data_IF_726463787615
#
_entry.id   IF_726463787615
#
_cell.length_a   1.000
_cell.length_b   1.000
_cell.length_c   1.000
_cell.angle_alpha   90.00
_cell.angle_beta   90.00
_cell.angle_gamma   90.00
#
_symmetry.space_group_name_H-M   'P 1'
#
loop_
_entity.id
_entity.type
_entity.pdbx_description
1 polymer ?
#
# COMPACT_ATOMS: atom_id res chain seq x y z
N UNK A 1 -5.18 0.54 34.09
CA UNK A 1 -5.50 1.73 34.89
C UNK A 1 -5.69 2.86 34.07
N UNK A 2 -6.11 3.38 33.18
CA UNK A 2 -6.39 4.32 32.75
C UNK A 2 -6.97 5.37 32.98
N UNK A 3 -5.72 6.69 33.67
CA UNK A 3 -6.09 7.89 34.29
C UNK A 3 -7.36 8.64 33.71
N UNK A 4 -8.41 9.33 33.91
CA UNK A 4 -9.12 9.87 33.16
C UNK A 4 -8.26 11.06 33.08
N UNK A 5 -8.02 11.47 32.11
CA UNK A 5 -7.49 13.18 31.74
C UNK A 5 -8.38 13.90 32.56
N UNK A 6 -8.04 14.68 33.68
CA UNK A 6 -8.90 15.33 34.45
C UNK A 6 -8.74 16.85 34.02
N UNK A 7 -9.57 17.38 32.68
CA UNK A 7 -9.70 18.39 32.61
C UNK A 7 -11.15 18.85 31.70
N UNK A 8 -12.01 18.89 32.55
CA UNK A 8 -13.26 19.74 31.97
C UNK A 8 -13.07 20.69 31.19
N UNK A 9 -13.58 20.32 29.62
CA UNK A 9 -13.07 21.09 28.44
C UNK A 9 -14.09 22.09 28.71
N UNK A 10 -13.81 23.38 28.57
CA UNK A 10 -14.34 24.66 29.23
C UNK A 10 -15.25 24.54 27.43
N UNK A 11 -16.83 25.02 28.08
CA UNK A 11 -18.10 25.09 26.89
C UNK A 11 -17.71 26.23 25.55
N UNK A 12 -16.75 26.74 25.72
CA UNK A 12 -16.43 27.86 24.73
C UNK A 12 -15.33 27.19 23.72
N UNK A 13 -15.09 25.77 24.24
CA UNK A 13 -14.07 24.82 23.24
C UNK A 13 -14.55 23.92 22.69
N UNK A 14 -13.86 23.60 21.57
CA UNK A 14 -13.95 22.21 20.55
C UNK A 14 -13.00 21.47 20.23
N UNK A 15 -12.69 20.39 20.42
CA UNK A 15 -11.49 19.09 20.53
C UNK A 15 -11.46 18.52 19.20
N UNK A 16 -10.54 18.90 18.25
CA UNK A 16 -9.99 17.98 17.09
C UNK A 16 -9.21 17.26 18.01
N UNK A 17 -9.50 15.99 17.71
CA UNK A 17 -8.41 14.72 18.10
C UNK A 17 -8.14 13.78 17.01
N UNK A 18 -7.25 13.49 16.85
CA UNK A 18 -6.37 12.94 16.06
C UNK A 18 -5.52 11.86 16.72
N UNK A 19 -6.02 10.39 16.06
CA UNK A 19 -4.71 9.42 16.41
C UNK A 19 -4.21 8.61 15.57
N UNK A 20 -2.73 8.95 15.19
CA UNK A 20 -1.40 8.82 14.73
C UNK A 20 -0.63 7.76 15.15
N UNK A 21 -0.69 6.90 14.05
CA UNK A 21 -0.21 5.50 14.26
C UNK A 21 1.50 6.02 14.13
N UNK A 22 2.55 5.60 15.58
CA UNK A 22 4.30 6.15 15.24
C UNK A 22 4.85 5.28 13.77
N UNK A 23 4.09 4.65 13.32
CA UNK A 23 4.82 4.16 12.31
C UNK A 23 4.64 4.33 11.12
N UNK A 24 3.45 5.41 10.75
CA UNK A 24 3.21 6.04 10.08
C UNK A 24 4.59 7.30 9.83
N UNK A 25 4.44 7.76 11.15
CA UNK A 25 5.54 8.81 11.64
C UNK A 25 6.77 8.54 10.53
N UNK A 26 7.06 7.11 11.23
CA UNK A 26 8.36 7.04 11.08
C UNK A 26 8.79 6.92 9.47
N UNK A 27 7.64 6.25 8.53
CA UNK A 27 8.06 6.62 6.92
C UNK A 27 8.12 8.02 6.41
N UNK A 28 7.37 8.61 6.82
CA UNK A 28 7.25 9.82 6.36
C UNK A 28 8.54 10.51 6.64
N UNK A 29 9.58 10.97 8.04
CA UNK A 29 10.37 11.43 8.33
C UNK A 29 11.72 10.23 8.10
N UNK A 30 11.48 9.47 8.09
CA UNK A 30 12.69 8.72 7.69
C UNK A 30 13.60 8.24 9.26
N UNK A 31 12.84 8.06 10.31
CA UNK A 31 13.52 8.31 11.65
C UNK A 31 13.01 7.44 12.32
N UNK A 32 13.95 6.52 12.92
CA UNK A 32 13.04 5.37 13.57
C UNK A 32 12.94 5.49 15.13
N UNK A 33 13.86 6.27 15.29
CA UNK A 33 13.63 6.85 16.72
C UNK A 33 12.69 7.65 16.96
N UNK A 34 11.41 7.79 16.34
CA UNK A 34 9.75 8.19 16.83
C UNK A 34 9.40 7.05 17.34
N UNK A 35 9.55 5.70 17.05
CA UNK A 35 9.00 4.65 17.36
C UNK A 35 8.76 4.88 18.61
N UNK A 36 10.04 5.38 19.37
CA UNK A 36 9.50 4.94 21.16
C UNK A 36 10.30 5.95 21.38
N UNK A 37 10.79 6.96 20.79
CA UNK A 37 11.11 8.33 21.72
C UNK A 37 10.04 9.51 21.64
N UNK A 38 9.18 9.84 22.63
CA UNK A 38 7.98 10.91 22.51
C UNK A 38 8.61 12.24 22.11
N UNK A 39 9.47 12.24 22.87
CA UNK A 39 9.88 14.09 22.62
C UNK A 39 9.92 13.75 20.79
N UNK A 40 10.45 13.04 20.45
CA UNK A 40 10.67 13.31 18.55
C UNK A 40 9.38 13.50 17.82
N UNK A 41 8.60 12.65 18.62
CA UNK A 41 6.82 12.52 17.89
C UNK A 41 6.64 14.18 18.23
N UNK A 42 6.79 14.80 19.30
CA UNK A 42 6.30 16.20 20.08
C UNK A 42 6.90 16.52 18.90
N UNK A 43 8.59 17.24 18.66
CA UNK A 43 9.01 17.82 17.97
C UNK A 43 8.36 17.82 16.37
N UNK A 44 7.86 16.83 15.98
CA UNK A 44 7.56 16.50 14.32
C UNK A 44 5.54 17.53 14.97
N UNK A 45 5.31 16.58 15.60
CA UNK A 45 3.82 17.47 15.62
C UNK A 45 3.74 19.01 15.80
N UNK A 46 4.76 19.26 16.67
CA UNK A 46 4.77 20.85 16.65
C UNK A 46 5.58 21.71 15.89
N UNK A 47 6.58 20.56 14.91
CA UNK A 47 7.08 21.43 13.59
C UNK A 47 7.08 22.87 13.04
N UNK A 48 5.83 22.87 12.70
CA UNK A 48 4.89 24.33 12.14
C UNK A 48 4.39 24.42 12.84
N UNK A 49 4.20 24.74 14.02
CA UNK A 49 2.89 25.45 15.18
C UNK A 49 3.81 26.31 15.56
N UNK A 50 3.23 27.50 15.44
CA UNK A 50 3.62 28.88 15.86
C UNK A 50 2.15 29.08 17.31
N UNK A 51 2.44 28.31 18.13
CA UNK A 51 1.98 28.45 19.19
C UNK A 51 0.28 29.44 19.65
N UNK A 52 -0.48 29.50 19.06
CA UNK A 52 -1.54 30.43 18.75
C UNK A 52 -2.68 29.46 19.43
N UNK A 53 -2.73 28.02 19.43
CA UNK A 53 -4.12 27.55 19.87
C UNK A 53 -3.92 27.01 21.87
N UNK A 54 -5.05 27.10 21.85
CA UNK A 54 -5.44 27.58 23.71
C UNK A 54 -4.80 26.50 24.58
N UNK A 55 -4.86 25.50 24.20
CA UNK A 55 -4.32 24.29 24.69
C UNK A 55 -4.38 23.11 23.40
N UNK A 56 -2.84 22.32 24.02
CA UNK A 56 -2.73 21.10 22.93
C UNK A 56 -2.14 19.85 23.61
N UNK A 57 -2.19 18.67 23.83
CA UNK A 57 -2.15 17.35 24.62
C UNK A 57 -2.06 16.21 23.85
N UNK A 58 -1.16 15.63 23.86
CA UNK A 58 -0.43 14.16 23.43
C UNK A 58 -0.70 13.23 24.52
N UNK A 59 -1.33 12.41 24.17
CA UNK A 59 -1.44 11.25 25.33
C UNK A 59 -0.54 10.17 24.31
N UNK A 60 0.26 8.99 24.97
CA UNK A 60 0.77 8.06 24.19
C UNK A 60 0.42 6.59 24.75
N UNK A 61 -0.40 6.27 23.72
CA UNK A 61 -0.93 4.77 23.69
C UNK A 61 -0.24 3.87 22.95
N UNK A 62 0.24 2.51 23.30
CA UNK A 62 0.95 1.58 22.72
C UNK A 62 1.02 1.57 21.08
N UNK A 63 2.11 2.18 20.81
CA UNK A 63 2.36 2.65 18.98
C UNK A 63 1.89 3.79 18.49
N UNK A 64 1.07 4.39 19.19
CA UNK A 64 0.30 5.34 18.81
C UNK A 64 0.77 7.10 19.75
N UNK A 65 0.36 8.16 18.65
CA UNK A 65 0.36 9.09 19.85
C UNK A 65 -1.67 9.43 19.39
N UNK A 66 -2.13 9.74 20.71
CA UNK A 66 -3.77 10.38 20.55
C UNK A 66 -3.05 11.79 20.45
N UNK A 67 -3.48 12.85 19.49
CA UNK A 67 -3.30 14.22 19.96
C UNK A 67 -4.94 14.99 19.97
N UNK A 68 -4.97 15.86 20.47
CA UNK A 68 -5.73 16.50 21.46
C UNK A 68 -5.55 18.13 21.52
N UNK A 69 -6.54 18.94 20.13
CA UNK A 69 -6.15 20.01 19.50
C UNK A 69 -7.17 20.75 20.30
N UNK A 70 -7.00 22.30 21.24
CA UNK A 70 -8.25 22.76 21.34
C UNK A 70 -8.26 23.96 20.78
N UNK A 71 -9.33 24.48 20.51
CA UNK A 71 -9.93 25.03 19.53
C UNK A 71 -11.02 26.43 20.43
N UNK A 72 -10.59 27.72 20.03
CA UNK A 72 -11.57 28.35 21.04
C UNK A 72 -13.12 28.79 20.09
N UNK A 73 -14.20 28.42 20.40
CA UNK A 73 -15.27 28.68 19.68
C UNK A 73 -15.52 30.07 19.11
N UNK A 74 -16.18 30.50 17.98
CA UNK A 74 -16.08 31.97 17.75
C UNK A 74 -17.47 32.40 18.53
N UNK A 75 -17.40 33.81 18.47
CA UNK A 75 -18.57 34.34 19.34
C UNK A 75 -20.06 33.78 18.62
N UNK A 76 -20.80 34.21 18.97
CA UNK A 76 -22.91 33.95 17.92
C UNK A 76 -22.77 34.48 17.37
N UNK A 77 -21.69 36.12 16.64
CA UNK A 77 -22.10 36.56 15.42
C UNK A 77 -20.69 36.26 14.45
N UNK A 78 -19.39 35.78 14.96
CA UNK A 78 -18.62 34.97 14.13
C UNK A 78 -19.29 33.38 13.74
N UNK A 79 -20.09 32.94 14.29
CA UNK A 79 -20.61 31.42 13.84
C UNK A 79 -21.58 31.98 12.91
N UNK A 80 -22.66 32.83 13.26
CA UNK A 80 -24.01 33.50 12.21
C UNK A 80 -23.27 34.12 11.11
N UNK A 81 -22.26 34.25 10.71
CA UNK A 81 -21.63 34.77 9.62
C UNK A 81 -20.81 33.44 8.94
N UNK A 82 -20.11 32.55 9.72
CA UNK A 82 -19.61 30.97 9.77
C UNK A 82 -20.48 30.50 8.41
N UNK A 83 -21.81 30.33 9.38
CA UNK A 83 -23.20 29.58 8.70
C UNK A 83 -23.65 30.03 7.21
N UNK A 84 -23.52 31.80 6.91
CA UNK A 84 -24.03 32.38 6.20
C UNK A 84 -22.82 31.97 4.92
N UNK A 85 -21.66 32.01 5.14
CA UNK A 85 -20.38 31.35 4.31
C UNK A 85 -20.38 30.31 4.00
N UNK A 86 -21.47 29.29 4.80
CA UNK A 86 -21.46 27.50 4.44
C UNK A 86 -22.68 27.46 3.53
N UNK A 87 -23.51 28.50 3.43
CA UNK A 87 -24.94 28.54 2.99
C UNK A 87 -24.88 29.24 1.48
N UNK A 88 -23.94 30.52 1.56
CA UNK A 88 -23.36 30.71 -0.18
C UNK A 88 -22.52 29.92 -0.72
N UNK A 89 -21.56 28.84 0.08
CA UNK A 89 -20.38 27.91 -0.50
C UNK A 89 -21.70 27.09 -1.41
N UNK A 90 -22.32 26.13 -0.50
CA UNK A 90 -23.45 25.54 -0.93
C UNK A 90 -24.59 25.64 -2.37
N UNK A 91 -24.37 27.38 -2.51
CA UNK A 91 -25.01 27.76 -3.55
C UNK A 91 -23.77 27.89 -4.66
N UNK A 92 -22.75 27.85 -4.49
CA UNK A 92 -22.08 27.67 -5.02
C UNK A 92 -21.65 29.40 -5.36
N UNK A 93 -21.63 30.70 -4.90
CA UNK A 93 -21.50 31.86 -4.60
C UNK A 93 -20.11 32.16 -3.32
N UNK A 94 -19.05 31.77 -4.02
CA UNK A 94 -17.76 31.32 -3.78
C UNK A 94 -17.11 33.07 -3.05
N UNK A 95 -17.92 34.19 -3.72
CA UNK A 95 -17.61 35.37 -3.33
C UNK A 95 -18.28 35.74 -2.23
N UNK A 96 -19.66 35.55 -2.20
CA UNK A 96 -20.69 35.86 -0.79
C UNK A 96 -19.93 35.41 0.08
N UNK A 97 -19.39 33.75 -0.47
CA UNK A 97 -18.53 32.69 1.10
C UNK A 97 -17.42 33.29 1.42
N UNK A 98 -16.69 34.00 0.77
CA UNK A 98 -15.72 34.63 1.02
C UNK A 98 -15.62 35.99 1.89
N UNK A 99 -16.84 36.96 1.59
CA UNK A 99 -16.91 37.43 2.58
C UNK A 99 -17.44 37.65 3.64
N UNK A 100 -18.70 36.47 4.24
CA UNK A 100 -18.31 35.76 5.43
C UNK A 100 -17.82 35.41 5.98
N UNK A 101 -16.72 34.68 5.64
CA UNK A 101 -15.75 33.69 6.06
C UNK A 101 -14.77 35.06 6.50
N UNK A 102 -14.64 36.05 5.98
CA UNK A 102 -13.43 36.69 6.28
C UNK A 102 -14.00 37.62 7.33
N UNK A 103 -15.34 38.04 7.53
CA UNK A 103 -16.48 38.64 8.49
C UNK A 103 -16.11 37.50 9.65
N UNK A 104 -16.34 36.85 9.84
CA UNK A 104 -16.29 35.69 10.69
C UNK A 104 -14.61 35.24 11.58
N UNK A 105 -13.58 35.58 10.63
CA UNK A 105 -12.43 35.48 11.25
C UNK A 105 -12.53 36.73 12.08
N UNK A 106 -12.42 37.78 11.52
CA UNK A 106 -11.92 39.17 12.28
C UNK A 106 -13.14 39.34 13.25
N UNK A 107 -13.86 39.30 13.23
CA UNK A 107 -14.14 39.05 14.77
C UNK A 107 -14.53 37.99 16.06
N UNK A 108 -13.46 37.21 15.49
CA UNK A 108 -12.47 36.37 16.08
C UNK A 108 -13.11 34.54 15.94
N UNK A 109 -13.59 34.34 15.04
CA UNK A 109 -13.42 33.11 14.63
C UNK A 109 -11.95 32.12 14.70
N UNK A 110 -11.64 31.10 15.28
CA UNK A 110 -10.02 30.88 15.14
C UNK A 110 -10.13 29.35 14.60
N UNK A 111 -11.42 28.85 14.09
CA UNK A 111 -12.09 27.37 14.07
C UNK A 111 -11.12 27.22 12.79
N UNK A 112 -10.31 26.28 12.84
CA UNK A 112 -9.61 25.89 11.85
C UNK A 112 -10.82 25.36 10.13
N UNK A 113 -11.71 25.04 10.53
CA UNK A 113 -12.87 24.85 9.57
C UNK A 113 -13.09 25.42 8.43
N UNK A 114 -13.03 27.10 9.77
CA UNK A 114 -13.62 28.38 9.00
C UNK A 114 -12.21 28.96 8.31
N UNK A 115 -10.92 28.89 8.53
CA UNK A 115 -9.90 28.95 7.86
C UNK A 115 -9.68 28.16 6.35
N UNK A 116 -10.05 26.75 6.77
CA UNK A 116 -10.10 26.01 5.60
C UNK A 116 -11.26 26.36 4.83
N UNK A 117 -12.33 26.36 5.27
CA UNK A 117 -13.52 26.39 4.26
C UNK A 117 -12.95 28.25 3.44
N UNK A 118 -12.49 29.46 4.01
CA UNK A 118 -12.32 30.41 3.22
C UNK A 118 -11.22 30.04 2.16
N UNK A 119 -10.22 29.04 2.44
CA UNK A 119 -8.66 28.74 1.41
C UNK A 119 -9.44 28.08 0.58
N UNK A 120 -10.61 27.06 0.84
CA UNK A 120 -11.26 25.99 -0.68
C UNK A 120 -12.01 27.56 -1.45
N UNK A 121 -12.60 28.01 -0.76
CA UNK A 121 -13.56 29.39 -1.64
C UNK A 121 -12.23 29.93 -2.47
N UNK A 122 -11.03 30.54 -2.03
CA UNK A 122 -10.43 31.06 -2.76
C UNK A 122 -9.95 30.05 -4.47
N UNK A 123 -9.35 28.93 -3.83
CA UNK A 123 -9.14 27.74 -4.58
C UNK A 123 -10.27 27.49 -5.37
N UNK A 124 -11.54 27.58 -5.37
CA UNK A 124 -12.51 27.65 -6.35
C UNK A 124 -12.60 28.86 -7.25
N UNK A 125 -12.10 29.68 -6.77
CA UNK A 125 -12.36 30.67 -7.83
C UNK A 125 -10.89 31.06 -8.27
N UNK A 126 -9.78 29.86 -8.48
CA UNK A 126 -8.58 30.07 -8.60
C UNK A 126 -7.74 31.01 -7.82
N UNK A 127 -8.01 31.71 -7.14
CA UNK A 127 -7.04 32.04 -6.39
C UNK A 127 -5.72 31.53 -5.25
N UNK A 128 -5.40 31.18 -5.77
CA UNK A 128 -3.90 30.37 -5.63
C UNK A 128 -3.30 30.95 -4.59
N UNK A 129 -2.85 31.87 -4.71
CA UNK A 129 -2.23 32.49 -3.46
C UNK A 129 -2.64 32.72 -2.34
N UNK A 130 -3.88 33.40 -2.51
CA UNK A 130 -5.03 33.39 -1.21
C UNK A 130 -5.05 31.97 -0.44
N UNK A 131 -5.40 31.05 -1.10
CA UNK A 131 -5.32 30.19 -1.19
C UNK A 131 -4.89 29.02 -0.09
N UNK A 132 -3.60 29.26 -0.67
CA UNK A 132 -1.92 28.55 -0.11
C UNK A 132 -1.88 29.78 0.85
N UNK A 133 -2.01 31.00 0.97
CA UNK A 133 -1.87 31.36 2.42
C UNK A 133 -2.58 31.17 3.50
N UNK A 134 -3.49 30.81 2.68
CA UNK A 134 -4.81 30.25 4.43
C UNK A 134 -4.82 29.17 4.69
N UNK A 135 -4.28 28.25 3.84
CA UNK A 135 -3.98 26.82 4.03
C UNK A 135 -2.78 26.74 5.34
N UNK A 136 -1.78 27.75 5.08
CA UNK A 136 -0.52 27.35 5.71
C UNK A 136 -0.93 27.99 6.98
N UNK A 137 -1.87 29.28 7.10
CA UNK A 137 -2.29 29.53 8.48
C UNK A 137 -3.00 28.50 9.29
N UNK A 138 -3.81 27.85 8.53
CA UNK A 138 -4.74 26.34 9.20
C UNK A 138 -3.97 25.41 9.76
N UNK A 139 -2.70 25.22 8.77
CA UNK A 139 -1.17 24.12 9.91
C UNK A 139 -0.64 24.80 11.06
N UNK A 140 -0.04 26.33 10.68
CA UNK A 140 0.33 27.07 11.87
C UNK A 140 -0.64 27.09 12.94
N UNK A 141 -1.90 27.61 12.93
CA UNK A 141 -2.53 26.81 13.99
C UNK A 141 -2.99 25.80 14.16
N UNK A 142 -3.29 24.48 13.87
CA UNK A 142 -3.55 23.31 13.90
C UNK A 142 -2.73 22.19 12.89
N UNK A 143 -1.41 21.96 12.70
CA UNK A 143 -0.74 21.38 12.16
C UNK A 143 -1.43 20.03 12.30
N UNK A 144 -2.08 19.02 12.88
CA UNK A 144 -2.90 17.69 12.37
C UNK A 144 -4.11 17.95 11.75
N UNK A 145 -4.26 19.02 11.02
CA UNK A 145 -5.34 19.36 10.42
C UNK A 145 -5.47 18.75 8.82
N UNK A 146 -5.64 17.29 8.60
CA UNK A 146 -5.52 16.70 7.78
C UNK A 146 -5.80 17.19 6.44
N UNK A 147 -6.94 18.02 6.25
CA UNK A 147 -7.47 18.48 5.19
C UNK A 147 -7.04 19.76 4.99
N UNK A 148 -6.15 20.48 5.20
CA UNK A 148 -5.44 21.22 4.56
C UNK A 148 -4.22 21.05 4.00
N UNK A 149 -3.18 19.90 4.80
CA UNK A 149 -2.74 19.19 3.73
C UNK A 149 -2.93 18.81 2.75
N UNK A 150 -3.74 18.23 2.30
CA UNK A 150 -4.98 17.51 0.72
C UNK A 150 -4.93 18.92 -0.09
N UNK A 151 -5.77 19.74 0.85
CA UNK A 151 -6.01 21.12 -0.35
C UNK A 151 -4.91 21.75 -0.86
N UNK A 152 -3.64 22.14 0.02
CA UNK A 152 -2.42 21.87 -0.30
C UNK A 152 -1.46 21.28 -1.35
N UNK A 153 -1.72 19.90 -1.31
CA UNK A 153 -1.50 19.29 -2.50
C UNK A 153 -2.05 19.12 -3.82
N UNK A 154 -3.48 19.52 -3.78
CA UNK A 154 -4.37 20.23 -4.66
C UNK A 154 -3.83 21.40 -5.59
N UNK A 155 -3.69 22.26 -4.63
CA UNK A 155 -2.66 23.55 -4.88
C UNK A 155 -1.39 23.47 -5.99
N UNK A 156 -0.75 22.56 -5.20
CA UNK A 156 0.61 22.77 -5.86
C UNK A 156 0.18 21.71 -7.15
N UNK A 157 -0.50 20.59 -6.69
CA UNK A 157 -0.84 20.08 -8.29
C UNK A 157 -1.38 20.66 -9.46
N UNK A 158 -2.56 21.59 -8.89
CA UNK A 158 -2.55 23.09 -9.95
C UNK A 158 -2.08 23.45 -10.55
N UNK A 159 -0.22 24.08 -9.77
CA UNK A 159 0.35 24.77 -9.81
C UNK A 159 1.72 24.16 -10.67
N UNK A 160 1.12 22.80 -10.84
CA UNK A 160 2.36 22.13 -11.54
C UNK A 160 3.12 21.84 -10.63
N UNK A 161 3.63 21.29 -9.24
CA UNK A 161 4.47 21.53 -8.25
C UNK A 161 3.91 20.44 -7.96
N UNK A 162 4.64 19.21 -8.64
CA UNK A 162 3.96 17.39 -8.19
C UNK A 162 4.99 16.72 -6.97
N UNK A 163 5.95 17.62 -6.68
CA UNK A 163 6.77 16.82 -5.85
C UNK A 163 6.22 17.49 -4.44
N UNK A 164 6.00 18.73 -4.41
CA UNK A 164 5.55 19.26 -3.37
C UNK A 164 3.83 19.12 -3.19
N UNK A 165 2.99 18.73 -4.04
CA UNK A 165 1.98 18.26 -3.61
C UNK A 165 1.96 16.66 -2.99
N UNK A 166 2.63 16.12 -3.88
CA UNK A 166 3.04 14.31 -3.05
C UNK A 166 3.55 14.38 -1.73
N UNK A 167 4.54 15.44 -1.16
CA UNK A 167 4.60 15.81 0.08
C UNK A 167 3.78 15.90 0.87
N UNK A 168 2.82 16.97 0.62
CA UNK A 168 1.71 17.80 1.23
C UNK A 168 0.90 16.52 1.22
N UNK A 169 0.22 15.70 0.46
CA UNK A 169 -0.69 14.67 0.85
C UNK A 169 -0.34 13.30 1.24
N UNK A 170 1.55 13.26 1.29
CA UNK A 170 1.79 12.06 2.34
C UNK A 170 1.90 12.55 3.41
N UNK A 171 1.76 13.69 4.35
CA UNK A 171 1.84 14.57 5.53
C UNK A 171 0.25 14.15 5.67
N UNK A 172 -0.82 14.51 4.70
CA UNK A 172 -2.35 14.62 5.15
C UNK A 172 -2.72 13.21 5.32
N UNK A 173 -2.02 11.90 4.71
CA UNK A 173 -2.03 10.79 5.13
C UNK A 173 -1.47 10.09 6.14
N UNK A 174 -0.60 10.69 7.34
CA UNK A 174 -0.06 10.94 8.04
C UNK A 174 -1.33 10.82 9.31
N UNK A 175 -2.14 11.76 9.55
CA UNK A 175 -2.97 11.95 9.98
C UNK A 175 -4.18 11.45 9.66
N UNK A 176 -4.79 10.98 8.54
CA UNK A 176 -5.61 10.05 8.18
C UNK A 176 -5.52 8.89 7.00
N UNK A 177 -4.39 7.57 7.95
CA UNK A 177 -3.88 6.81 7.00
C UNK A 177 -4.97 5.87 5.88
N UNK A 178 -6.27 5.86 6.12
CA UNK A 178 -7.17 5.12 5.54
C UNK A 178 -8.06 6.56 4.79
N UNK A 179 -7.62 7.61 4.61
CA UNK A 179 -8.02 8.78 3.57
C UNK A 179 -8.45 8.28 1.93
N UNK A 180 -9.14 7.72 1.23
CA UNK A 180 -9.39 7.55 0.20
C UNK A 180 -9.17 8.57 -1.32
N UNK A 181 -9.60 9.33 -0.63
CA UNK A 181 -9.81 10.78 -1.30
C UNK A 181 -8.08 10.84 -1.32
N UNK A 182 -7.19 10.79 -0.50
CA UNK A 182 -6.00 11.27 0.10
C UNK A 182 -5.14 10.31 -1.13
N UNK A 183 -5.34 9.14 -0.94
CA UNK A 183 -4.90 8.11 -1.62
C UNK A 183 -4.72 8.16 -3.11
N UNK A 184 -5.96 8.70 -3.73
CA UNK A 184 -6.42 8.53 -5.16
C UNK A 184 -5.53 10.28 -5.49
N UNK A 185 -5.21 10.67 -4.72
CA UNK A 185 -4.53 12.27 -5.34
C UNK A 185 -3.42 12.10 -5.14
N UNK A 186 -2.83 11.03 -4.54
CA UNK A 186 -1.03 10.97 -4.27
C UNK A 186 -1.10 9.84 -5.33
N UNK A 187 -1.88 9.20 -5.45
CA UNK A 187 -1.71 7.98 -6.88
C UNK A 187 -1.57 8.57 -7.74
N UNK A 188 -2.16 9.70 -8.19
CA UNK A 188 -2.40 10.44 -9.51
C UNK A 188 -1.32 11.29 -9.23
N UNK A 189 -0.69 11.99 -8.54
CA UNK A 189 0.31 12.45 -8.53
C UNK A 189 2.02 12.14 -9.10
N UNK A 190 1.81 10.34 -7.88
CA UNK A 190 2.91 9.76 -8.38
C UNK A 190 3.28 9.49 -9.88
N UNK A 191 1.79 9.05 -9.76
CA UNK A 191 2.12 8.53 -11.76
C UNK A 191 2.70 9.74 -12.88
N UNK A 192 2.05 10.83 -12.40
CA UNK A 192 2.77 12.35 -13.08
C UNK A 192 4.62 12.42 -13.01
N UNK A 193 4.66 12.10 -11.80
CA UNK A 193 5.86 12.09 -11.74
C UNK A 193 6.99 10.50 -12.12
N UNK A 194 6.02 9.83 -12.47
CA UNK A 194 6.36 8.69 -13.30
C UNK A 194 7.36 7.71 -12.04
N UNK A 195 6.91 7.71 -10.85
CA UNK A 195 6.67 6.75 -9.49
C UNK A 195 5.68 5.40 -9.57
N UNK A 196 6.17 4.53 -11.01
CA UNK A 196 4.90 4.08 -11.20
C UNK A 196 4.62 2.83 -10.28
N UNK A 197 5.09 2.52 -9.73
CA UNK A 197 5.40 1.10 -8.61
C UNK A 197 4.60 1.44 -7.74
N UNK A 198 4.96 2.70 -7.11
CA UNK A 198 4.43 3.17 -5.97
C UNK A 198 3.21 4.06 -6.35
N UNK A 199 2.82 4.81 -7.72
CA UNK A 199 1.77 5.02 -7.90
C UNK A 199 0.76 3.52 -7.88
N UNK A 200 0.97 2.70 -7.97
CA UNK A 200 0.40 1.14 -8.51
C UNK A 200 -0.27 1.02 -6.70
N UNK A 201 0.79 0.72 -5.63
CA UNK A 201 0.75 0.24 -4.20
C UNK A 201 -0.64 1.52 -3.60
N UNK A 202 -0.26 2.76 -4.04
CA UNK A 202 -1.30 3.58 -3.58
C UNK A 202 -3.23 3.63 -3.94
N UNK A 203 -2.80 3.32 -5.38
CA UNK A 203 -4.36 2.59 -5.99
C UNK A 203 -4.94 1.69 -5.60
N UNK A 204 -4.07 0.53 -5.17
CA UNK A 204 -4.53 -0.60 -4.76
C UNK A 204 -5.16 -0.16 -3.55
N UNK A 205 -4.33 0.05 -2.87
CA UNK A 205 -4.23 0.78 -1.17
C UNK A 205 -5.97 1.18 -1.09
N UNK A 206 -5.80 2.22 -1.92
CA UNK A 206 -7.53 3.14 -2.02
C UNK A 206 -8.75 2.23 -2.66
N UNK A 207 -8.24 1.41 -3.44
CA UNK A 207 -9.52 0.06 -3.86
C UNK A 207 -9.50 -0.81 -2.51
N UNK A 208 -8.33 -1.25 -1.75
CA UNK A 208 -8.65 -2.27 -0.94
C UNK A 208 -9.56 -1.28 0.32
N UNK A 209 -9.67 -0.40 0.28
CA UNK A 209 -10.37 -0.04 1.57
C UNK A 209 -11.95 0.68 0.97
N UNK A 210 -11.73 0.88 -0.49
CA UNK A 210 -12.89 1.29 -1.28
C UNK A 210 -13.01 0.64 -2.64
N UNK A 211 -13.90 -0.97 -2.53
CA UNK A 211 -13.79 -1.30 -3.86
C UNK A 211 -14.72 -1.10 -4.91
N UNK A 212 -15.26 -0.24 -4.30
CA UNK A 212 -16.39 1.20 -5.90
C UNK A 212 -15.34 2.51 -5.67
N UNK A 213 -14.19 2.52 -5.47
CA UNK A 213 -13.65 4.04 -6.06
C UNK A 213 -13.22 4.02 -7.30
N UNK A 214 -14.19 4.64 -7.80
CA UNK A 214 -14.06 4.74 -9.72
C UNK A 214 -12.45 5.46 -10.23
N UNK A 215 -12.14 6.24 -9.70
CA UNK A 215 -11.24 7.15 -9.43
C UNK A 215 -9.81 6.52 -9.31
N UNK A 216 -9.73 5.90 -8.13
CA UNK A 216 -8.78 4.38 -8.30
C UNK A 216 -8.53 3.42 -9.09
N UNK A 217 -9.59 3.02 -9.92
CA UNK A 217 -9.50 2.05 -10.54
C UNK A 217 -9.16 2.62 -11.97
N UNK A 218 -9.74 4.13 -12.19
CA UNK A 218 -9.09 4.50 -13.48
C UNK A 218 -7.84 5.42 -13.77
N UNK A 219 -7.40 5.39 -12.36
CA UNK A 219 -5.83 6.11 -12.15
C UNK A 219 -5.10 4.73 -12.55
N UNK A 220 -5.09 3.49 -12.27
CA UNK A 220 -4.70 2.17 -11.87
C UNK A 220 -4.49 1.72 -13.54
N UNK A 221 -5.49 1.87 -14.26
CA UNK A 221 -6.26 1.26 -15.44
C UNK A 221 -5.56 2.36 -16.44
N UNK A 222 -4.88 3.38 -16.29
CA UNK A 222 -4.05 4.71 -17.11
C UNK A 222 -2.67 3.97 -16.78
N UNK A 223 -1.87 3.57 -15.57
CA UNK A 223 -0.89 3.09 -15.76
C UNK A 223 -0.56 2.06 -16.12
N UNK A 224 -1.51 1.12 -15.89
CA UNK A 224 -1.27 -0.06 -16.70
C UNK A 224 -1.26 -0.71 -18.36
N UNK A 225 -2.36 0.62 -18.83
CA UNK A 225 -2.08 1.10 -19.90
C UNK A 225 -0.88 1.95 -20.58
N UNK A 226 -0.06 2.83 -19.89
CA UNK A 226 0.94 3.80 -20.03
C UNK A 226 2.03 2.34 -20.00
N UNK A 227 2.24 1.01 -19.68
CA UNK A 227 3.11 0.67 -19.13
C UNK A 227 3.00 -0.85 -20.20
N UNK A 228 1.93 -0.83 -21.46
CA UNK A 228 1.66 -1.75 -22.20
C UNK A 228 1.16 -2.97 -21.73
N UNK A 229 0.38 -3.12 -20.16
CA UNK A 229 -0.12 -3.83 -19.50
C UNK A 229 -1.91 -3.63 -20.16
N UNK A 230 -2.15 -4.13 -21.70
CA UNK A 230 -3.67 -3.68 -22.11
C UNK A 230 -4.57 -4.65 -20.73
N UNK A 231 -4.44 -5.75 -20.91
CA UNK A 231 -5.21 -6.92 -20.16
C UNK A 231 -5.59 -6.30 -18.68
N UNK A 232 -4.64 -5.78 -17.84
CA UNK A 232 -4.81 -5.08 -16.31
C UNK A 232 -5.29 -3.81 -16.58
N UNK A 233 -4.99 -2.67 -17.56
CA UNK A 233 -6.07 -1.93 -18.11
C UNK A 233 -7.16 -1.90 -18.43
N UNK A 234 -7.51 -2.50 -19.36
CA UNK A 234 -9.01 -3.14 -19.72
C UNK A 234 -10.11 -3.68 -18.56
N UNK A 235 -9.32 -4.42 -17.96
CA UNK A 235 -10.17 -4.95 -16.40
C UNK A 235 -10.12 -3.63 -15.44
N UNK A 236 -9.56 -2.79 -15.30
CA UNK A 236 -9.76 -1.88 -14.14
C UNK A 236 -10.64 -1.02 -15.39
N UNK A 237 -10.68 -0.35 -16.55
CA UNK A 237 -11.48 0.73 -16.99
C UNK A 237 -13.18 -0.26 -16.99
N UNK A 238 -13.02 -1.95 -17.36
CA UNK A 238 -14.48 -2.11 -17.55
C UNK A 238 -14.93 -2.16 -15.74
N UNK A 239 -14.23 -2.37 -14.87
CA UNK A 239 -14.94 -1.92 -13.47
C UNK A 239 -15.40 -0.31 -13.56
N UNK A 240 -14.85 0.37 -13.69
CA UNK A 240 -14.68 2.01 -14.13
C UNK A 240 -16.00 2.12 -14.90
N UNK A 241 -16.30 1.59 -15.54
CA UNK A 241 -17.71 0.93 -16.80
C UNK A 241 -18.68 0.81 -15.90
N UNK A 242 -18.74 -0.21 -15.63
CA UNK A 242 -19.65 -0.82 -14.38
C UNK A 242 -20.38 -0.35 -13.16
N UNK A 243 -19.52 0.97 -12.94
CA UNK A 243 -19.31 1.55 -11.25
C UNK A 243 -20.11 2.76 -11.75
N UNK A 244 -20.09 3.21 -13.34
CA UNK A 244 -20.40 4.43 -13.74
C UNK A 244 -20.71 4.57 -14.98
N UNK A 245 -22.18 3.69 -15.16
CA UNK A 245 -22.47 3.38 -17.12
C UNK A 245 -22.45 4.52 -17.51
N UNK A 246 -23.46 5.55 -17.22
CA UNK A 246 -23.88 6.94 -18.01
C UNK A 246 -23.10 8.15 -17.85
N UNK A 247 -21.64 8.40 -16.58
CA UNK A 247 -20.97 9.28 -15.91
C UNK A 247 -20.12 9.11 -16.50
N UNK A 248 -19.09 10.31 -16.16
CA UNK A 248 -18.25 10.86 -17.46
C UNK A 248 -17.41 10.30 -17.04
N UNK A 249 -16.36 9.91 -15.82
CA UNK A 249 -15.40 8.33 -15.51
C UNK A 249 -15.95 7.44 -16.57
N UNK A 250 -16.53 6.47 -16.62
CA UNK A 250 -17.39 5.62 -17.49
C UNK A 250 -17.38 5.87 -18.55
N UNK A 251 -17.44 6.90 -19.49
CA UNK A 251 -17.24 7.34 -20.85
C UNK A 251 -15.36 7.55 -21.24
N UNK A 252 -15.08 8.19 -20.18
CA UNK A 252 -13.12 8.22 -19.96
C UNK A 252 -13.27 7.01 -20.50
N UNK A 253 -13.16 5.84 -19.36
CA UNK A 253 -12.83 4.32 -19.63
C UNK A 253 -13.23 3.70 -20.53
N UNK A 254 -14.70 3.87 -21.18
CA UNK A 254 -15.05 3.52 -22.81
C UNK A 254 -13.68 3.99 -23.48
N UNK A 255 -13.53 5.20 -23.77
CA UNK A 255 -12.49 5.87 -24.61
C UNK A 255 -11.50 5.43 -24.54
N UNK A 256 -11.27 4.98 -23.30
CA UNK A 256 -9.28 4.73 -23.10
C UNK A 256 -9.17 3.11 -22.91
N UNK A 257 -10.88 2.30 -23.42
CA UNK A 257 -9.91 0.61 -23.52
C UNK A 257 -9.40 0.86 -24.83
N UNK A 258 -7.99 0.20 -24.55
CA UNK A 258 -7.36 -0.24 -26.03
C UNK A 258 -7.96 -1.29 -26.64
N UNK A 259 -7.83 -0.66 -28.22
CA UNK A 259 -8.33 -1.63 -29.28
C UNK A 259 -7.46 -2.67 -28.95
N UNK A 260 -7.89 -4.06 -28.88
CA UNK A 260 -7.31 -4.85 -28.85
C UNK A 260 -6.27 -4.89 -30.30
N UNK A 261 -5.98 -4.72 -30.84
CA UNK A 261 -5.16 -4.70 -32.14
C UNK A 261 -4.20 -6.17 -32.12
N UNK A 262 -4.81 -7.21 -32.44
CA UNK A 262 -4.78 -8.58 -32.33
C UNK A 262 -5.40 -9.41 -31.40
N UNK A 263 -6.78 -9.12 -31.36
CA UNK A 263 -8.23 -9.68 -30.62
C UNK A 263 -9.33 -8.85 -31.28
N UNK A 264 -9.70 -9.43 -32.48
CA UNK A 264 -11.26 -9.55 -33.11
C UNK A 264 -11.45 -11.01 -33.76
N UNK A 265 -11.61 -11.82 -32.64
CA UNK A 265 -12.71 -12.34 -32.87
C UNK A 265 -13.17 -13.12 -31.44
N UNK A 266 -13.33 -11.78 -30.40
CA UNK A 266 -14.02 -12.75 -29.00
C UNK A 266 -14.95 -11.76 -28.63
N UNK A 267 -16.11 -11.79 -29.51
CA UNK A 267 -17.41 -11.11 -28.75
C UNK A 267 -18.52 -11.35 -29.98
N UNK A 268 -18.69 -12.54 -29.38
CA UNK A 268 -20.17 -13.31 -29.67
C UNK A 268 -19.98 -14.94 -28.96
N UNK A 269 -20.17 -14.52 -27.51
CA UNK A 269 -21.12 -15.66 -26.87
C UNK A 269 -21.18 -15.55 -25.47
N UNK A 270 -22.17 -14.51 -25.34
CA UNK A 270 -22.39 -14.76 -23.06
C UNK A 270 -23.82 -15.78 -23.76
N UNK A 271 -23.79 -16.40 -22.74
CA UNK A 271 -25.17 -17.44 -22.32
C UNK A 271 -24.59 -18.96 -23.52
N UNK A 272 -24.64 -19.79 -22.97
CA UNK A 272 -24.65 -21.08 -22.41
C UNK A 272 -23.91 -21.98 -21.45
N UNK A 273 -24.26 -22.38 -19.96
CA UNK A 273 -23.90 -23.17 -19.07
C UNK A 273 -23.34 -24.44 -20.02
N UNK A 274 -22.31 -25.03 -19.92
CA UNK A 274 -21.94 -26.36 -20.07
C UNK A 274 -20.92 -26.73 -19.83
N UNK A 275 -20.35 -27.81 -19.11
CA UNK A 275 -18.75 -28.27 -18.63
C UNK A 275 -18.30 -28.87 -20.19
N UNK A 276 -16.75 -29.61 -19.82
CA UNK A 276 -16.19 -29.03 -20.75
C UNK A 276 -15.47 -30.15 -21.97
N UNK A 277 -15.78 -29.51 -23.64
CA UNK A 277 -14.91 -30.41 -24.22
C UNK A 277 -14.86 -29.48 -25.30
N UNK A 278 -13.23 -29.65 -25.53
CA UNK A 278 -12.28 -29.44 -26.83
C UNK A 278 -12.87 -28.23 -27.89
N UNK A 279 -12.19 -27.00 -28.14
CA UNK A 279 -10.87 -27.72 -28.22
C UNK A 279 -9.80 -26.28 -27.95
N UNK A 280 -8.95 -26.82 -27.10
CA UNK A 280 -7.88 -25.93 -26.89
C UNK A 280 -6.74 -25.25 -28.48
N UNK A 281 -8.00 -24.84 -28.99
CA UNK A 281 -7.21 -24.20 -30.06
C UNK A 281 -7.34 -23.00 -30.43
N UNK A 282 -6.92 -21.93 -29.55
CA UNK A 282 -6.60 -20.66 -29.23
C UNK A 282 -5.52 -19.54 -30.23
N UNK A 283 -6.18 -18.88 -30.58
CA UNK A 283 -4.79 -17.63 -30.72
C UNK A 283 -3.43 -18.03 -29.23
N UNK A 284 -2.22 -17.48 -29.43
CA UNK A 284 -1.36 -18.34 -28.45
C UNK A 284 -1.74 -16.51 -27.42
N UNK A 285 -2.27 -15.37 -27.56
CA UNK A 285 -2.67 -14.48 -26.42
C UNK A 285 -3.66 -14.51 -25.91
N UNK A 286 -4.60 -15.31 -26.55
CA UNK A 286 -6.10 -15.94 -25.52
C UNK A 286 -5.83 -17.43 -24.85
N UNK A 287 -4.58 -17.90 -25.26
CA UNK A 287 -3.67 -19.58 -23.91
C UNK A 287 -3.54 -18.35 -22.62
N UNK A 288 -2.88 -17.81 -23.12
CA UNK A 288 -1.68 -17.28 -21.83
C UNK A 288 -3.08 -16.25 -20.97
N UNK A 289 -3.99 -15.67 -21.58
CA UNK A 289 -5.01 -14.95 -20.60
C UNK A 289 -6.20 -16.07 -19.91
N UNK A 290 -6.41 -17.37 -20.56
CA UNK A 290 -7.02 -17.65 -20.10
C UNK A 290 -6.51 -18.46 -19.25
N UNK A 291 -5.13 -18.84 -18.93
CA UNK A 291 -3.98 -19.55 -18.06
C UNK A 291 -4.67 -18.54 -17.07
N UNK A 292 -3.84 -17.29 -16.98
CA UNK A 292 -4.05 -16.30 -16.13
C UNK A 292 -5.23 -16.02 -15.65
N UNK A 293 -6.02 -16.34 -15.90
CA UNK A 293 -7.74 -15.90 -15.39
C UNK A 293 -7.64 -17.56 -14.41
N UNK A 294 -7.71 -18.37 -14.80
CA UNK A 294 -7.95 -19.78 -14.20
C UNK A 294 -6.75 -19.39 -12.42
N UNK A 295 -5.84 -18.69 -12.90
CA UNK A 295 -4.77 -18.87 -11.87
C UNK A 295 -5.31 -17.53 -10.89
N UNK A 296 -5.30 -16.44 -11.25
CA UNK A 296 -6.23 -16.08 -10.40
C UNK A 296 -7.51 -16.27 -9.41
N UNK A 297 -8.28 -17.14 -10.29
CA UNK A 297 -9.15 -17.97 -9.66
C UNK A 297 -8.75 -19.64 -8.78
N UNK A 298 -7.27 -19.89 -8.58
CA UNK A 298 -6.78 -20.51 -7.97
C UNK A 298 -7.12 -22.17 -8.57
N UNK A 299 -7.67 -21.63 -9.69
CA UNK A 299 -7.92 -23.41 -10.49
C UNK A 299 -6.30 -23.63 -11.25
N UNK A 300 -5.51 -23.63 -10.72
CA UNK A 300 -4.38 -24.49 -11.27
C UNK A 300 -3.96 -25.25 -11.93
N UNK A 301 -4.92 -26.37 -11.72
CA UNK A 301 -4.80 -27.42 -13.01
C UNK A 301 -5.43 -26.95 -14.05
N UNK A 302 -6.35 -26.11 -14.18
CA UNK A 302 -7.21 -25.94 -15.56
C UNK A 302 -5.80 -24.52 -15.75
N UNK A 303 -5.19 -23.45 -15.27
CA UNK A 303 -4.19 -22.84 -15.57
C UNK A 303 -3.01 -23.33 -15.99
N UNK A 304 -2.35 -24.19 -16.04
CA UNK A 304 -1.29 -25.43 -16.30
C UNK A 304 -1.34 -25.91 -17.79
N UNK A 305 -3.00 -26.56 -18.15
CA UNK A 305 -2.84 -26.73 -19.21
C UNK A 305 -3.30 -25.38 -20.27
N UNK A 306 -3.48 -24.34 -19.91
CA UNK A 306 -3.67 -23.00 -20.81
C UNK A 306 -1.55 -22.85 -21.12
N UNK A 307 -1.14 -22.62 -19.60
CA UNK A 307 0.08 -22.22 -20.36
C UNK A 307 1.33 -23.34 -21.00
N UNK A 308 0.87 -24.30 -20.41
CA UNK A 308 2.00 -25.48 -21.55
C UNK A 308 1.14 -25.13 -22.94
N UNK A 309 0.16 -25.24 -23.54
CA UNK A 309 -0.06 -25.08 -24.59
C UNK A 309 0.13 -23.76 -25.24
N UNK A 310 0.26 -22.65 -24.27
CA UNK A 310 1.15 -21.20 -24.95
C UNK A 310 2.39 -21.72 -24.98
N UNK A 311 2.93 -22.42 -24.15
CA UNK A 311 4.62 -22.54 -24.44
C UNK A 311 5.07 -23.10 -25.28
N UNK A 312 4.24 -24.48 -26.32
CA UNK A 312 4.14 -24.95 -27.35
C UNK A 312 4.64 -23.86 -28.69
N UNK A 313 4.12 -22.96 -28.56
CA UNK A 313 4.44 -21.46 -29.48
C UNK A 313 4.76 -21.00 -28.86
N UNK A 314 5.75 -20.34 -27.76
CA UNK A 314 6.34 -19.67 -27.26
C UNK A 314 7.37 -19.41 -25.98
N UNK A 315 7.87 -20.50 -26.49
CA UNK A 315 9.05 -21.52 -25.63
C UNK A 315 10.15 -20.65 -24.60
N UNK A 316 10.44 -19.43 -25.41
CA UNK A 316 11.29 -18.15 -24.90
C UNK A 316 10.34 -17.80 -23.98
N UNK A 317 9.12 -17.51 -23.14
CA UNK A 317 8.56 -16.52 -22.48
C UNK A 317 8.87 -17.07 -21.33
N UNK A 318 10.03 -16.29 -20.62
CA UNK A 318 10.32 -17.20 -19.24
C UNK A 318 9.18 -16.77 -18.14
N UNK A 319 8.37 -15.47 -18.02
CA UNK A 319 7.47 -15.12 -17.34
C UNK A 319 6.45 -16.71 -17.38
N UNK A 320 6.13 -16.84 -18.54
CA UNK A 320 5.20 -17.74 -18.45
C UNK A 320 5.53 -19.25 -18.20
N UNK A 321 6.74 -19.30 -18.47
CA UNK A 321 6.97 -20.65 -17.30
C UNK A 321 7.63 -20.50 -16.15
N UNK A 322 7.70 -19.53 -15.62
CA UNK A 322 7.74 -19.27 -13.89
C UNK A 322 5.97 -19.08 -13.49
N UNK A 323 4.78 -18.66 -14.18
CA UNK A 323 3.79 -18.82 -13.67
C UNK A 323 3.72 -20.29 -14.04
N UNK A 324 3.71 -21.19 -15.13
CA UNK A 324 3.33 -22.36 -15.15
C UNK A 324 4.37 -23.26 -13.84
N UNK A 325 5.21 -22.99 -13.82
CA UNK A 325 5.98 -23.59 -12.39
C UNK A 325 5.54 -23.40 -11.10
N UNK A 326 4.97 -22.30 -10.30
CA UNK A 326 4.00 -22.30 -9.68
C UNK A 326 2.68 -22.68 -9.77
N UNK A 327 1.81 -22.69 -10.98
CA UNK A 327 0.40 -23.42 -10.87
C UNK A 327 1.32 -24.90 -10.73
N UNK A 328 2.00 -25.18 -11.17
CA UNK A 328 2.27 -26.88 -11.06
C UNK A 328 2.88 -27.28 -9.78
N UNK A 329 3.35 -25.90 -8.71
CA UNK A 329 3.68 -26.55 -7.56
C UNK A 329 2.19 -26.27 -6.63
N UNK A 330 1.56 -25.71 -6.98
CA UNK A 330 -0.17 -25.54 -6.24
C UNK A 330 -1.14 -26.57 -6.53
N UNK A 331 -0.59 -26.79 -7.84
CA UNK A 331 -1.55 -28.25 -7.90
C UNK A 331 -1.12 -29.59 -7.48
N UNK A 332 0.24 -29.14 -6.73
CA UNK A 332 0.95 -30.95 -6.28
C UNK A 332 2.36 -31.45 -7.24
N UNK A 333 1.98 -30.94 -8.61
CA UNK A 333 3.00 -31.62 -9.45
C UNK A 333 4.39 -30.95 -8.96
N UNK A 334 5.18 -31.06 -8.27
CA UNK A 334 6.33 -30.91 -8.49
C UNK A 334 7.53 -31.01 -9.05
N UNK A 335 7.63 -32.10 -9.53
CA UNK A 335 8.43 -32.45 -10.64
C UNK A 335 8.18 -31.35 -12.08
N UNK A 336 7.20 -31.68 -12.58
CA UNK A 336 6.54 -30.32 -13.39
C UNK A 336 7.22 -29.37 -13.30
N UNK A 337 7.06 -28.63 -11.61
CA UNK A 337 7.20 -27.11 -11.16
C UNK A 337 9.03 -26.57 -11.15
N UNK A 338 9.40 -27.86 -11.11
CA UNK A 338 10.98 -27.69 -11.12
C UNK A 338 11.59 -27.66 -12.60
N UNK A 339 10.77 -28.30 -13.37
CA UNK A 339 11.46 -28.46 -15.06
C UNK A 339 11.34 -27.17 -15.37
N UNK A 340 9.69 -26.47 -15.48
CA UNK A 340 9.36 -25.12 -15.63
C UNK A 340 10.08 -23.87 -15.15
N UNK A 341 10.98 -24.33 -13.81
CA UNK A 341 11.37 -23.02 -13.71
C UNK A 341 12.68 -23.17 -14.07
N UNK A 342 13.47 -24.32 -14.06
CA UNK A 342 14.84 -24.18 -15.28
C UNK A 342 14.62 -23.61 -16.42
N UNK A 343 13.66 -23.93 -16.83
CA UNK A 343 13.31 -23.29 -18.31
C UNK A 343 13.48 -21.67 -18.28
N UNK A 344 12.88 -21.40 -17.19
CA UNK A 344 12.53 -19.46 -17.44
C UNK A 344 13.47 -18.95 -16.85
N UNK A 345 14.48 -19.80 -15.89
CA UNK A 345 16.16 -19.28 -15.79
C UNK A 345 16.98 -19.61 -16.82
N UNK A 346 16.53 -20.39 -17.82
CA UNK A 346 17.34 -20.69 -19.24
C UNK A 346 17.25 -19.34 -20.19
N UNK A 347 16.05 -18.72 -20.43
CA UNK A 347 15.12 -18.01 -21.33
C UNK A 347 15.65 -16.56 -20.65
N UNK A 348 15.99 -16.40 -19.36
CA UNK A 348 15.87 -14.88 -18.71
C UNK A 348 17.10 -15.19 -17.22
N UNK A 349 18.32 -15.72 -17.79
CA UNK A 349 19.48 -16.19 -16.98
C UNK A 349 20.35 -14.52 -16.35
N UNK A 350 19.32 -13.26 -16.42
CA UNK A 350 20.30 -12.21 -15.84
C UNK A 350 18.50 -11.21 -15.35
N UNK A 351 17.53 -12.19 -14.26
CA UNK A 351 16.85 -11.84 -13.35
C UNK A 351 16.68 -12.20 -12.24
N UNK A 352 17.06 -11.10 -11.35
CA UNK A 352 17.09 -11.76 -9.86
C UNK A 352 15.66 -11.92 -8.85
N UNK A 353 15.21 -11.89 -9.74
CA UNK A 353 13.30 -11.92 -8.91
C UNK A 353 12.69 -13.15 -9.81
N UNK A 354 13.55 -14.01 -10.77
CA UNK A 354 13.35 -14.95 -11.16
C UNK A 354 14.37 -16.48 -10.15
N UNK A 355 15.42 -15.89 -10.19
CA UNK A 355 16.26 -16.31 -9.00
C UNK A 355 15.80 -16.89 -7.70
N UNK A 356 15.02 -16.22 -7.15
CA UNK A 356 14.57 -15.13 -6.03
C UNK A 356 13.16 -16.58 -6.12
N UNK A 357 12.10 -16.57 -6.86
CA UNK A 357 11.28 -17.40 -7.59
C UNK A 357 11.79 -18.97 -7.78
N UNK A 358 12.45 -19.17 -8.38
CA UNK A 358 13.31 -20.52 -7.92
C UNK A 358 13.58 -20.96 -7.06
N UNK A 359 14.63 -20.15 -6.14
CA UNK A 359 14.76 -20.70 -4.66
C UNK A 359 13.67 -21.18 -3.86
N UNK A 360 12.30 -20.12 -4.17
CA UNK A 360 10.92 -20.71 -3.34
C UNK A 360 10.56 -21.94 -3.69
N UNK A 361 10.99 -22.27 -5.06
CA UNK A 361 9.82 -23.18 -6.17
C UNK A 361 10.82 -24.80 -5.14
N UNK A 362 12.17 -24.63 -5.08
CA UNK A 362 13.06 -25.72 -4.58
C UNK A 362 13.05 -25.97 -3.42
N UNK A 363 13.10 -24.57 -2.46
CA UNK A 363 12.77 -24.88 -1.22
C UNK A 363 11.27 -25.99 -0.78
N UNK A 364 10.28 -25.25 -1.61
CA UNK A 364 8.86 -25.86 -1.18
C UNK A 364 9.05 -27.43 -1.85
N UNK A 365 9.70 -27.91 -2.55
CA UNK A 365 9.93 -29.38 -3.48
C UNK A 365 11.15 -30.15 -2.43
N UNK A 366 11.68 -29.62 -1.24
CA UNK A 366 12.70 -30.34 -0.79
C UNK A 366 14.18 -30.10 -1.68
N UNK A 367 14.38 -29.39 -2.38
CA UNK A 367 15.47 -29.09 -3.47
C UNK A 367 16.67 -27.92 -2.58
N UNK A 368 17.42 -28.42 -1.72
CA UNK A 368 17.72 -27.78 -0.43
C UNK A 368 18.88 -27.05 -1.03
N UNK A 369 19.48 -27.74 -2.31
CA UNK A 369 20.85 -27.20 -2.55
C UNK A 369 20.62 -26.27 -4.17
N UNK A 370 19.48 -26.76 -4.59
CA UNK A 370 19.24 -25.81 -5.40
C UNK A 370 18.50 -24.89 -5.04
N UNK A 371 17.70 -25.10 -4.21
CA UNK A 371 16.90 -23.38 -3.19
C UNK A 371 18.18 -22.64 -2.81
N UNK A 372 19.29 -23.00 -2.14
CA UNK A 372 20.87 -22.35 -1.75
C UNK A 372 21.26 -21.82 -3.07
N UNK A 373 21.48 -22.59 -3.95
CA UNK A 373 22.12 -21.97 -5.25
C UNK A 373 20.96 -20.91 -5.75
N UNK A 374 20.27 -20.99 -6.42
CA UNK A 374 19.32 -19.71 -6.67
C UNK A 374 19.27 -18.94 -5.60
N UNK A 375 19.11 -18.57 -4.49
CA UNK A 375 18.72 -17.75 -3.59
C UNK A 375 20.26 -16.65 -3.30
N UNK A 376 21.12 -17.50 -3.80
CA UNK A 376 22.84 -16.96 -3.67
C UNK A 376 22.72 -15.90 -4.70
N UNK A 377 22.03 -16.84 -6.33
CA UNK A 377 22.57 -15.94 -7.35
C UNK A 377 22.00 -14.52 -7.38
N UNK A 378 20.22 -14.85 -6.59
CA UNK A 378 19.31 -13.57 -6.63
C UNK A 378 20.31 -12.40 -5.65
N UNK A 379 20.92 -12.89 -4.42
CA UNK A 379 21.51 -12.02 -3.56
C UNK A 379 22.92 -11.16 -4.24
N UNK A 380 23.56 -11.66 -4.91
CA UNK A 380 24.96 -11.33 -5.69
C UNK A 380 24.22 -10.53 -6.50
N UNK A 381 23.27 -10.66 -7.39
CA UNK A 381 22.35 -9.62 -8.43
C UNK A 381 21.99 -8.66 -7.49
N UNK A 382 22.30 -8.26 -6.09
CA UNK A 382 21.13 -7.20 -5.56
C UNK A 382 20.05 -7.23 -4.80
N UNK A 383 19.85 -8.80 -4.97
CA UNK A 383 18.34 -9.11 -4.19
C UNK A 383 18.42 -9.28 -2.69
N UNK A 384 18.78 -8.61 -2.20
CA UNK A 384 18.95 -8.39 0.07
C UNK A 384 17.40 -8.31 0.60
N UNK A 385 16.32 -8.82 0.01
CA UNK A 385 15.21 -8.63 0.71
C UNK A 385 15.05 -9.75 1.63
N UNK A 386 14.34 -9.88 2.97
CA UNK A 386 13.97 -10.91 3.86
C UNK A 386 14.13 -12.08 3.19
N UNK A 387 13.09 -12.52 2.64
CA UNK A 387 12.98 -14.36 1.95
C UNK A 387 13.94 -14.35 1.13
N UNK A 388 14.53 -13.57 0.17
CA UNK A 388 15.52 -13.83 -0.32
C UNK A 388 17.06 -14.73 0.59
N UNK A 389 17.22 -13.69 1.75
CA UNK A 389 17.85 -14.02 2.96
C UNK A 389 17.37 -15.46 3.33
N UNK A 390 16.07 -15.33 3.77
CA UNK A 390 15.42 -17.01 4.71
C UNK A 390 15.75 -17.57 3.93
N UNK A 391 16.04 -17.23 2.35
CA UNK A 391 15.98 -19.06 2.14
C UNK A 391 17.57 -19.36 1.72
N UNK A 392 18.59 -18.33 1.74
CA UNK A 392 19.61 -18.50 1.68
C UNK A 392 20.09 -19.25 3.09
N UNK A 393 19.88 -18.51 4.20
CA UNK A 393 20.18 -18.48 5.10
C UNK A 393 19.89 -20.50 5.77
N UNK A 394 18.46 -20.67 5.11
CA UNK A 394 17.86 -22.03 5.45
C UNK A 394 18.85 -23.04 4.77
N UNK A 395 19.85 -22.42 3.21
CA UNK A 395 20.23 -23.32 2.67
C UNK A 395 21.93 -23.39 3.32
N UNK A 396 21.99 -22.47 4.28
CA UNK A 396 23.47 -22.55 4.64
C UNK A 396 23.51 -23.37 5.66
N UNK A 397 22.17 -23.49 6.93
CA UNK A 397 21.75 -23.95 8.22
C UNK A 397 22.10 -25.81 7.47
N UNK A 398 21.36 -26.24 5.94
CA UNK A 398 21.16 -27.56 5.44
C UNK A 398 22.92 -28.33 5.08
N UNK A 399 23.77 -26.83 4.74
CA UNK A 399 25.18 -27.58 4.77
C UNK A 399 25.86 -27.19 5.74
N UNK A 400 25.67 -27.18 6.96
CA UNK A 400 25.94 -27.08 8.17
C UNK A 400 26.83 -26.00 9.00
N UNK A 401 26.84 -24.85 7.71
CA UNK A 401 26.97 -23.35 7.86
C UNK A 401 26.60 -22.72 8.77
N UNK A 402 26.69 -23.38 10.20
CA UNK A 402 25.38 -22.43 11.20
C UNK A 402 25.62 -21.16 11.84
N UNK A 403 27.15 -20.53 12.39
CA UNK A 403 27.05 -19.46 11.85
C UNK A 403 26.82 -18.72 11.00
N UNK A 404 27.01 -18.41 9.97
CA UNK A 404 26.63 -17.76 9.10
C UNK A 404 25.22 -17.65 8.66
N UNK A 405 24.65 -19.07 8.79
CA UNK A 405 23.20 -19.33 8.54
C UNK A 405 22.55 -18.39 9.60
N UNK A 406 23.21 -17.90 11.12
CA UNK A 406 22.13 -17.67 11.68
C UNK A 406 22.56 -16.04 11.99
N UNK A 407 23.52 -15.16 11.09
CA UNK A 407 23.71 -14.52 10.92
C UNK A 407 22.94 -13.69 9.93
N UNK A 408 22.41 -14.63 8.40
CA UNK A 408 22.32 -14.16 7.32
C UNK A 408 20.44 -13.99 7.83
N UNK A 409 19.99 -15.44 8.86
CA UNK A 409 18.16 -15.36 8.73
C UNK A 409 18.54 -13.98 10.09
N UNK A 410 19.01 -13.70 10.64
CA UNK A 410 19.08 -12.48 11.71
C UNK A 410 18.66 -11.24 10.60
N UNK A 411 19.82 -10.88 9.88
CA UNK A 411 19.48 -9.99 9.48
C UNK A 411 17.92 -10.39 7.81
N UNK A 412 17.25 -11.43 8.00
CA UNK A 412 16.44 -11.95 7.05
C UNK A 412 15.02 -10.46 8.26
N UNK A 413 15.30 -11.37 9.74
CA UNK A 413 14.23 -11.14 10.41
C UNK A 413 14.40 -9.22 10.53
N UNK A 414 15.50 -8.82 10.87
CA UNK A 414 15.55 -7.48 11.03
C UNK A 414 14.62 -7.18 9.65
N UNK A 415 15.15 -7.15 8.23
CA UNK A 415 14.35 -6.43 7.58
C UNK A 415 12.84 -6.77 7.41
N UNK A 416 12.32 -7.92 7.58
CA UNK A 416 11.30 -7.91 8.20
C UNK A 416 10.69 -8.65 8.93
N UNK A 417 10.48 -8.05 10.41
CA UNK A 417 9.97 -9.01 11.50
C UNK A 417 8.72 -9.86 11.24
N UNK A 418 7.87 -9.32 10.72
CA UNK A 418 6.85 -10.56 10.31
C UNK A 418 6.95 -11.65 9.46
N UNK A 419 8.71 -12.05 9.13
CA UNK A 419 8.43 -13.43 8.11
C UNK A 419 8.95 -13.90 9.41
N UNK A 420 7.83 -15.13 9.76
CA UNK A 420 7.93 -16.34 10.81
C UNK A 420 8.84 -17.42 9.96
N UNK A 421 8.60 -17.77 8.91
CA UNK A 421 9.74 -18.88 8.19
C UNK A 421 11.18 -18.57 8.83
N UNK A 422 11.47 -16.97 8.76
CA UNK A 422 12.72 -16.71 8.71
C UNK A 422 13.43 -16.73 10.41
N UNK A 423 12.30 -16.09 11.08
CA UNK A 423 12.32 -16.47 12.36
C UNK A 423 12.36 -17.91 13.29
N UNK A 424 11.29 -18.80 12.29
CA UNK A 424 10.92 -20.65 12.59
C UNK A 424 12.86 -20.94 12.72
N UNK A 425 12.99 -20.61 11.60
CA UNK A 425 14.61 -21.64 11.02
C UNK A 425 15.65 -20.97 11.79
N UNK A 426 15.61 -19.31 12.44
CA UNK A 426 16.72 -18.55 13.00
C UNK A 426 16.70 -19.49 14.41
N UNK A 427 15.28 -19.69 15.17
CA UNK A 427 15.16 -20.47 16.41
C UNK A 427 15.88 -21.77 15.92
N UNK A 428 15.42 -22.42 15.14
CA UNK A 428 16.28 -24.09 14.66
C UNK A 428 17.84 -23.98 14.92
N UNK A 429 18.55 -22.74 14.16
CA UNK A 429 19.77 -22.58 14.03
C UNK A 429 20.32 -22.49 15.53
N UNK A 430 19.88 -21.35 15.56
CA UNK A 430 20.37 -21.38 17.65
C UNK A 430 20.19 -22.06 18.64
N UNK A 431 19.24 -23.03 17.72
CA UNK A 431 19.19 -24.37 19.34
C UNK A 431 20.18 -25.53 18.72
N UNK A 432 20.84 -25.42 17.69
CA UNK A 432 21.61 -26.23 17.59
C UNK A 432 22.79 -25.79 17.76
N UNK A 433 23.35 -24.60 17.79
CA UNK A 433 24.12 -23.86 18.25
C UNK A 433 24.26 -23.48 19.81
N UNK A 434 23.02 -23.64 20.81
CA UNK A 434 23.11 -23.74 22.15
C UNK A 434 22.73 -22.51 22.65
N UNK A 435 22.14 -21.40 21.82
CA UNK A 435 21.55 -20.66 22.57
C UNK A 435 20.28 -20.65 22.67
N UNK A 436 19.66 -21.46 23.60
CA UNK A 436 18.60 -21.75 23.84
C UNK A 436 17.40 -20.44 24.19
N UNK A 437 17.98 -19.36 24.97
CA UNK A 437 17.50 -18.29 25.31
C UNK A 437 16.83 -17.70 24.06
N UNK A 438 17.84 -17.42 23.75
CA UNK A 438 17.43 -16.49 21.96
C UNK A 438 16.80 -17.42 20.74
N UNK A 439 16.60 -18.82 20.98
CA UNK A 439 15.46 -19.68 19.90
C UNK A 439 14.53 -19.49 20.58
N UNK A 440 14.27 -19.82 22.06
CA UNK A 440 12.90 -19.68 22.64
C UNK A 440 12.31 -18.49 22.49
N UNK A 441 12.99 -16.97 22.60
CA UNK A 441 12.55 -15.74 22.51
C UNK A 441 11.83 -15.61 20.85
N UNK A 442 12.52 -16.45 20.14
CA UNK A 442 11.93 -16.24 18.38
C UNK A 442 10.73 -17.19 18.44
N UNK A 443 10.97 -18.59 18.85
CA UNK A 443 9.76 -19.05 18.69
C UNK A 443 8.62 -18.69 19.68
N UNK A 444 8.70 -17.94 20.38
CA UNK A 444 6.95 -16.85 21.39
C UNK A 444 6.93 -16.11 20.53
N UNK A 445 7.83 -14.95 19.95
CA UNK A 445 7.47 -14.03 18.27
C UNK A 445 6.31 -14.78 17.79
N UNK A 446 6.75 -15.66 17.35
CA UNK A 446 5.98 -17.06 16.37
C UNK A 446 4.39 -17.12 16.98
N UNK A 447 4.36 -17.61 18.25
CA UNK A 447 3.21 -17.72 18.67
C UNK A 447 2.40 -16.37 18.95
N UNK A 448 2.79 -15.44 19.14
CA UNK A 448 2.37 -14.50 19.80
C UNK A 448 1.73 -13.62 18.20
N UNK A 449 1.94 -14.18 17.41
CA UNK A 449 1.61 -13.69 15.91
C UNK A 449 0.28 -14.01 15.55
N UNK A 450 -0.66 -12.96 15.29
CA UNK A 450 -1.84 -12.85 15.28
C UNK A 450 -2.44 -14.06 13.68
N UNK A 451 -1.57 -14.33 13.03
CA UNK A 451 -2.14 -14.89 11.83
C UNK A 451 -1.81 -16.55 12.05
N UNK A 452 -2.61 -17.62 11.65
CA UNK A 452 -3.07 -18.84 11.80
C UNK A 452 -2.00 -19.54 10.65
N UNK A 453 -0.81 -20.24 11.15
CA UNK A 453 0.17 -20.52 10.14
C UNK A 453 0.73 -22.08 11.01
N UNK A 454 0.46 -23.34 10.17
CA UNK A 454 1.72 -24.86 10.19
C UNK A 454 2.72 -24.48 11.21
N UNK A 455 3.59 -23.45 11.28
CA UNK A 455 4.71 -23.02 12.07
C UNK A 455 4.44 -22.80 13.30
N UNK A 456 3.23 -22.13 13.83
CA UNK A 456 2.94 -22.28 15.08
C UNK A 456 2.80 -23.54 15.63
N UNK A 457 2.39 -24.45 14.89
CA UNK A 457 2.39 -26.11 15.70
C UNK A 457 3.81 -26.06 16.01
N UNK A 458 4.44 -26.29 14.80
CA UNK A 458 6.04 -26.44 14.84
C UNK A 458 7.13 -26.12 16.23
N UNK A 459 6.21 -24.63 16.31
CA UNK A 459 7.00 -23.90 17.50
C UNK A 459 6.69 -24.34 18.48
N UNK A 460 5.50 -25.04 18.75
CA UNK A 460 4.86 -25.28 19.90
C UNK A 460 5.92 -26.65 20.14
N UNK A 461 5.95 -27.35 19.19
CA UNK A 461 6.72 -28.50 19.36
C UNK A 461 7.68 -28.46 20.07
N UNK A 462 8.83 -27.33 19.19
CA UNK A 462 10.37 -27.52 19.03
C UNK A 462 10.13 -26.51 20.85
N UNK A 463 9.59 -25.75 21.34
CA UNK A 463 9.87 -25.26 22.52
C UNK A 463 9.65 -26.26 23.55
N UNK A 464 8.42 -27.76 23.08
CA UNK A 464 8.24 -28.38 24.60
C UNK A 464 9.50 -29.30 24.36
N UNK A 465 10.28 -29.33 23.22
CA UNK A 465 11.80 -29.97 23.06
C UNK A 465 12.90 -29.40 24.20
N UNK A 466 12.67 -28.03 24.63
CA UNK A 466 13.46 -27.22 24.53
C UNK A 466 13.51 -27.35 26.34
N UNK A 467 12.67 -27.81 27.34
CA UNK A 467 13.02 -27.76 28.37
C UNK A 467 12.61 -26.58 29.46
#
# INVERSE_FOLDING_TARGET
MSQPSAFEIPQNYKIIKVSIDRAELVKVYNDPQIEHDNEKVLDYLTKDYQGVAQFFDIDFDDGKALVSWGVQRGSKEAEDHNKKGLAAAKDKNFQEAIEHWRKAIYINNHDPDTLYNLALAYFEISNFTKSLDKCQEVIENCPVYFRAYFLLGSLYSKMRKFEQAAENIRKGLVFQPDNTTGLVNLGAVLSILKKNHEAILIFERAISLSSTNIKAYLGLGKLYAAQNDVENANRCFKVVIKLDPNGNLGNIAKNSILPEHDMAMANKSEAVITEPSQTMSGDVNELYSHGYQYFLKNDYHTACRFFEKYLEQKDRDAKVWSLLAICQLRSGNQQGAVISIEKALLNQAKNPSLFKQASIIYDACGRAEESRNAAMKAYEMGKHDSVTLTLLGIGKAHAGELYDSAKILQDAVGKNPNNLKARYHLACVLHELRQIDSARQHLEEILWSERETPLKKKARDLLSQMG
#
